data_IF_296344891492
#
_entry.id   IF_296344891492
#
_cell.length_a   1.000
_cell.length_b   1.000
_cell.length_c   1.000
_cell.angle_alpha   90.00
_cell.angle_beta   90.00
_cell.angle_gamma   90.00
#
_symmetry.space_group_name_H-M   'P 1'
#
loop_
_entity.id
_entity.type
_entity.pdbx_description
1 polymer ?
2 non-polymer ?
3 non-polymer ?
4 non-polymer ?
5 water ?
#
# COMPACT_ATOMS: atom_id res chain seq x y z
N UNK A 1 16.44 -7.50 4.44
CA UNK A 1 15.36 -7.02 5.37
C UNK A 1 14.31 -8.09 5.62
N UNK A 2 13.42 -7.85 6.59
CA UNK A 2 12.43 -8.86 6.91
C UNK A 2 11.45 -9.10 5.75
N UNK A 3 10.90 -10.32 5.72
CA UNK A 3 9.84 -10.74 4.81
C UNK A 3 8.87 -11.50 5.69
N UNK A 4 7.63 -11.63 5.24
CA UNK A 4 6.63 -12.47 5.90
C UNK A 4 7.04 -13.94 5.71
N UNK A 5 7.01 -14.72 6.78
CA UNK A 5 7.42 -16.11 6.71
C UNK A 5 6.24 -17.07 6.62
N UNK A 6 5.20 -16.63 5.92
CA UNK A 6 3.93 -17.36 5.84
C UNK A 6 3.20 -16.92 4.57
N UNK A 7 2.31 -17.76 4.09
CA UNK A 7 1.69 -17.50 2.79
C UNK A 7 0.31 -16.86 2.90
N UNK A 8 -0.39 -17.07 4.02
CA UNK A 8 -1.71 -16.47 4.19
C UNK A 8 -1.54 -15.19 5.01
N UNK A 9 -1.79 -14.05 4.37
CA UNK A 9 -1.61 -12.75 5.01
C UNK A 9 -2.99 -12.07 5.14
N UNK A 10 -3.25 -11.44 6.30
CA UNK A 10 -4.54 -10.80 6.47
C UNK A 10 -4.36 -9.32 6.51
N UNK A 11 -5.39 -8.61 6.05
CA UNK A 11 -5.42 -7.19 6.26
C UNK A 11 -6.76 -6.72 6.82
N UNK A 12 -6.73 -5.50 7.31
CA UNK A 12 -7.89 -4.88 7.91
C UNK A 12 -7.87 -3.38 7.64
N UNK A 13 -8.99 -2.88 7.18
CA UNK A 13 -9.09 -1.44 7.00
C UNK A 13 -9.63 -0.84 8.31
N UNK A 14 -8.76 -0.15 9.02
CA UNK A 14 -9.08 0.46 10.29
C UNK A 14 -10.21 1.52 10.21
N UNK A 15 -10.16 2.37 9.18
CA UNK A 15 -11.15 3.45 9.01
C UNK A 15 -11.14 3.89 7.57
N UNK A 16 -12.15 4.65 7.16
CA UNK A 16 -12.30 4.97 5.74
C UNK A 16 -12.15 6.47 5.50
N UNK A 17 -11.41 6.82 4.46
CA UNK A 17 -11.37 8.19 4.07
C UNK A 17 -12.78 8.67 3.65
N UNK A 18 -13.17 9.89 4.09
CA UNK A 18 -14.43 10.47 3.61
C UNK A 18 -14.32 10.92 2.14
N UNK A 19 -13.13 10.81 1.53
CA UNK A 19 -12.88 11.32 0.17
C UNK A 19 -13.53 10.44 -0.88
N UNK A 20 -13.77 9.18 -0.51
CA UNK A 20 -14.25 8.18 -1.47
C UNK A 20 -15.50 7.43 -0.97
N UNK A 21 -16.19 6.78 -1.91
CA UNK A 21 -17.19 5.79 -1.57
C UNK A 21 -16.54 4.61 -0.83
N UNK A 22 -17.25 4.05 0.15
CA UNK A 22 -16.68 2.94 0.94
C UNK A 22 -16.32 1.75 0.09
N UNK A 23 -17.20 1.39 -0.83
CA UNK A 23 -16.95 0.18 -1.64
C UNK A 23 -15.74 0.42 -2.57
N UNK A 24 -15.48 1.68 -2.95
CA UNK A 24 -14.32 2.04 -3.80
C UNK A 24 -13.03 1.95 -2.99
N UNK A 25 -13.09 2.35 -1.70
CA UNK A 25 -11.91 2.14 -0.82
C UNK A 25 -11.57 0.63 -0.76
N UNK A 26 -12.60 -0.17 -0.49
CA UNK A 26 -12.45 -1.63 -0.36
C UNK A 26 -11.83 -2.19 -1.64
N UNK A 27 -12.32 -1.72 -2.78
CA UNK A 27 -11.88 -2.27 -4.05
C UNK A 27 -10.47 -1.88 -4.42
N UNK A 28 -10.13 -0.62 -4.23
CA UNK A 28 -8.77 -0.10 -4.49
C UNK A 28 -7.71 -0.90 -3.67
N UNK A 29 -7.99 -1.14 -2.38
CA UNK A 29 -7.01 -1.86 -1.53
C UNK A 29 -6.94 -3.33 -1.93
N UNK A 30 -8.10 -3.92 -2.19
CA UNK A 30 -8.15 -5.28 -2.66
C UNK A 30 -7.34 -5.46 -3.94
N UNK A 31 -7.59 -4.60 -4.94
CA UNK A 31 -6.86 -4.66 -6.22
C UNK A 31 -5.34 -4.47 -6.04
N UNK A 32 -5.01 -3.61 -5.13
CA UNK A 32 -3.61 -3.35 -4.84
C UNK A 32 -2.93 -4.57 -4.21
N UNK A 33 -3.58 -5.27 -3.28
CA UNK A 33 -2.99 -6.53 -2.77
C UNK A 33 -2.88 -7.53 -3.93
N UNK A 34 -3.90 -7.58 -4.78
CA UNK A 34 -3.90 -8.52 -5.92
C UNK A 34 -2.66 -8.33 -6.83
N UNK A 35 -2.23 -7.08 -7.05
CA UNK A 35 -1.02 -6.84 -7.86
C UNK A 35 0.15 -7.69 -7.37
N UNK A 36 0.33 -7.75 -6.06
CA UNK A 36 1.42 -8.48 -5.46
C UNK A 36 1.16 -9.98 -5.30
N UNK A 37 -0.07 -10.38 -5.03
CA UNK A 37 -0.34 -11.82 -4.98
C UNK A 37 -0.25 -12.45 -6.40
N UNK A 38 -0.36 -11.62 -7.46
CA UNK A 38 -0.31 -12.09 -8.86
C UNK A 38 1.03 -12.69 -9.19
N UNK A 39 2.05 -12.22 -8.49
CA UNK A 39 3.42 -12.58 -8.87
C UNK A 39 4.19 -13.19 -7.71
N UNK A 40 3.48 -13.63 -6.68
CA UNK A 40 4.14 -14.30 -5.56
C UNK A 40 3.23 -15.44 -5.10
N UNK A 41 3.67 -16.23 -4.11
CA UNK A 41 2.79 -17.26 -3.50
C UNK A 41 1.87 -16.71 -2.41
N UNK A 42 1.87 -15.38 -2.19
CA UNK A 42 1.12 -14.84 -1.09
C UNK A 42 -0.37 -14.84 -1.40
N UNK A 43 -1.16 -15.00 -0.35
CA UNK A 43 -2.63 -14.92 -0.42
C UNK A 43 -3.05 -13.89 0.58
N UNK A 44 -3.91 -12.95 0.16
CA UNK A 44 -4.32 -11.86 1.05
C UNK A 44 -5.82 -11.97 1.35
N UNK A 45 -6.17 -11.83 2.63
CA UNK A 45 -7.59 -11.84 3.04
C UNK A 45 -7.93 -10.69 3.94
N UNK A 46 -9.07 -10.07 3.66
CA UNK A 46 -9.58 -8.94 4.46
C UNK A 46 -10.39 -9.46 5.65
N UNK A 47 -10.07 -9.02 6.85
CA UNK A 47 -10.83 -9.40 8.03
C UNK A 47 -11.38 -8.11 8.61
N UNK A 48 -12.50 -8.19 9.31
CA UNK A 48 -13.19 -7.01 9.78
C UNK A 48 -13.08 -6.84 11.28
N UNK A 49 -12.37 -7.77 11.89
CA UNK A 49 -12.20 -7.73 13.33
C UNK A 49 -10.95 -8.46 13.77
N UNK A 50 -10.44 -8.09 14.95
CA UNK A 50 -9.27 -8.74 15.48
C UNK A 50 -8.04 -8.11 14.86
N UNK A 51 -6.88 -8.73 15.07
CA UNK A 51 -5.63 -8.20 14.60
C UNK A 51 -5.25 -8.83 13.25
N UNK A 52 -5.03 -7.95 12.29
CA UNK A 52 -4.62 -8.30 10.98
C UNK A 52 -3.09 -8.18 10.93
N UNK A 53 -2.45 -8.82 9.97
CA UNK A 53 -1.04 -8.54 9.72
C UNK A 53 -0.86 -7.09 9.26
N UNK A 54 -1.64 -6.69 8.26
CA UNK A 54 -1.48 -5.35 7.69
C UNK A 54 -2.69 -4.49 8.05
N UNK A 55 -2.50 -3.53 8.95
CA UNK A 55 -3.57 -2.57 9.24
C UNK A 55 -3.47 -1.38 8.31
N UNK A 56 -4.61 -1.04 7.70
CA UNK A 56 -4.71 0.05 6.75
C UNK A 56 -5.38 1.20 7.47
N UNK A 57 -4.70 2.34 7.50
CA UNK A 57 -5.14 3.49 8.30
C UNK A 57 -5.19 4.77 7.47
N UNK A 58 -6.25 5.55 7.62
CA UNK A 58 -6.23 6.96 7.17
C UNK A 58 -6.09 7.90 8.39
N UNK A 59 -5.12 8.80 8.33
CA UNK A 59 -4.76 9.68 9.44
C UNK A 59 -4.07 10.93 8.92
N UNK A 60 -4.07 11.98 9.73
CA UNK A 60 -3.41 13.21 9.33
C UNK A 60 -2.47 13.67 10.45
N UNK A 61 -1.50 14.48 10.09
CA UNK A 61 -0.58 15.08 11.08
C UNK A 61 0.07 14.01 11.94
N UNK A 62 0.25 14.32 13.21
CA UNK A 62 0.79 13.37 14.17
C UNK A 62 -0.26 12.30 14.45
N UNK A 63 0.10 11.04 14.28
CA UNK A 63 -0.92 10.00 14.41
C UNK A 63 -0.43 8.79 15.19
N UNK A 64 0.46 9.03 16.15
CA UNK A 64 0.83 7.99 17.07
C UNK A 64 1.98 7.14 16.61
N UNK A 65 2.70 7.55 15.57
CA UNK A 65 3.94 6.87 15.27
C UNK A 65 5.00 7.91 15.05
N UNK A 66 6.13 7.55 14.44
CA UNK A 66 7.19 8.54 14.28
C UNK A 66 7.34 9.06 12.86
N UNK A 67 6.22 9.04 12.16
CA UNK A 67 6.21 9.37 10.76
C UNK A 67 5.00 10.29 10.54
N UNK A 68 4.99 11.41 11.27
CA UNK A 68 3.93 12.39 11.13
C UNK A 68 3.68 12.77 9.68
N UNK A 69 2.41 12.99 9.36
CA UNK A 69 2.08 13.49 8.07
C UNK A 69 2.23 15.06 8.06
N UNK A 70 2.20 15.62 6.87
CA UNK A 70 2.62 17.00 6.61
C UNK A 70 1.59 17.86 5.87
N UNK A 71 0.30 17.58 6.05
CA UNK A 71 -0.72 18.34 5.32
C UNK A 71 -0.79 17.91 3.86
N UNK A 72 -1.57 18.64 3.08
CA UNK A 72 -1.78 18.31 1.69
C UNK A 72 -0.45 18.42 0.96
N UNK A 73 -0.17 17.42 0.11
CA UNK A 73 1.06 17.34 -0.70
C UNK A 73 2.23 16.70 0.05
N UNK A 74 3.41 16.75 -0.56
CA UNK A 74 4.58 16.16 0.08
C UNK A 74 4.36 14.65 0.26
N UNK A 75 4.43 14.19 1.50
CA UNK A 75 4.29 12.77 1.82
C UNK A 75 2.83 12.39 1.68
N UNK A 76 2.55 11.31 0.96
CA UNK A 76 1.17 10.91 0.71
C UNK A 76 0.74 9.77 1.62
N UNK A 77 1.72 8.97 2.02
CA UNK A 77 1.48 7.72 2.73
C UNK A 77 2.81 7.16 3.22
N UNK A 78 2.75 6.20 4.13
CA UNK A 78 3.98 5.47 4.50
C UNK A 78 3.56 4.12 5.05
N UNK A 79 4.51 3.18 5.11
CA UNK A 79 4.22 1.82 5.55
C UNK A 79 5.41 1.20 6.25
N UNK A 80 5.13 0.26 7.15
CA UNK A 80 6.18 -0.38 7.92
C UNK A 80 6.46 -1.70 7.32
N UNK A 81 7.74 -2.10 7.36
CA UNK A 81 8.17 -3.42 6.89
C UNK A 81 7.64 -4.56 7.71
N UNK A 82 7.70 -5.78 7.14
CA UNK A 82 7.14 -6.98 7.80
C UNK A 82 7.59 -7.14 9.24
N UNK A 83 6.66 -7.54 10.08
CA UNK A 83 7.01 -7.81 11.45
C UNK A 83 5.80 -7.73 12.35
N UNK A 84 6.03 -7.97 13.64
CA UNK A 84 4.96 -7.90 14.63
C UNK A 84 4.43 -6.50 14.83
N UNK A 85 3.21 -6.41 15.38
CA UNK A 85 2.63 -5.15 15.83
C UNK A 85 2.34 -4.22 14.69
N UNK A 86 2.94 -3.03 14.73
CA UNK A 86 2.76 -2.08 13.64
C UNK A 86 3.46 -2.50 12.35
N UNK A 87 4.33 -3.52 12.43
CA UNK A 87 4.95 -4.08 11.24
C UNK A 87 3.92 -4.42 10.19
N UNK A 88 4.18 -4.09 8.93
CA UNK A 88 3.27 -4.33 7.83
C UNK A 88 2.28 -3.17 7.59
N UNK A 89 2.10 -2.35 8.60
CA UNK A 89 0.93 -1.44 8.58
C UNK A 89 1.17 -0.33 7.57
N UNK A 90 0.08 0.13 6.95
CA UNK A 90 0.14 1.08 5.88
C UNK A 90 -0.81 2.23 6.23
N UNK A 91 -0.24 3.42 6.32
CA UNK A 91 -0.94 4.65 6.67
C UNK A 91 -1.02 5.61 5.49
N UNK A 92 -2.21 6.21 5.31
CA UNK A 92 -2.47 7.11 4.20
C UNK A 92 -2.85 8.47 4.77
N UNK A 93 -2.23 9.50 4.22
CA UNK A 93 -2.44 10.87 4.68
C UNK A 93 -3.85 11.39 4.29
N UNK A 94 -4.71 11.55 5.28
CA UNK A 94 -6.05 12.11 5.08
C UNK A 94 -6.08 13.53 4.53
N UNK A 95 -4.97 14.28 4.65
CA UNK A 95 -4.90 15.63 4.03
C UNK A 95 -4.72 15.56 2.52
N UNK A 96 -4.50 14.36 1.97
CA UNK A 96 -4.56 14.21 0.53
C UNK A 96 -6.02 13.98 0.15
N UNK A 97 -6.35 14.15 -1.13
CA UNK A 97 -7.69 13.82 -1.63
C UNK A 97 -7.58 12.54 -2.43
N UNK A 98 -8.01 11.44 -1.80
CA UNK A 98 -8.00 10.10 -2.41
C UNK A 98 -9.13 9.90 -3.43
N UNK A 99 -8.79 9.33 -4.60
CA UNK A 99 -9.75 9.01 -5.65
C UNK A 99 -9.49 7.67 -6.38
N UNK A 100 -10.49 7.26 -7.16
CA UNK A 100 -10.39 6.09 -8.05
C UNK A 100 -9.75 6.45 -9.41
N UNK A 101 -9.39 7.70 -9.58
CA UNK A 101 -9.09 8.17 -10.91
C UNK A 101 -7.83 9.03 -10.96
N UNK A 102 -7.69 9.86 -12.01
CA UNK A 102 -6.52 10.70 -12.18
C UNK A 102 -6.54 11.99 -11.35
N UNK A 103 -7.66 12.32 -10.72
CA UNK A 103 -7.71 13.55 -9.93
C UNK A 103 -7.20 13.26 -8.53
N UNK A 104 -6.88 14.32 -7.78
CA UNK A 104 -6.33 14.16 -6.43
C UNK A 104 -5.20 13.14 -6.43
N UNK A 105 -5.19 12.27 -5.43
CA UNK A 105 -4.18 11.20 -5.37
C UNK A 105 -4.86 9.84 -5.49
N UNK A 106 -4.36 9.03 -6.41
CA UNK A 106 -4.98 7.75 -6.66
C UNK A 106 -4.64 6.78 -5.52
N UNK A 107 -5.67 6.33 -4.83
CA UNK A 107 -5.48 5.44 -3.69
C UNK A 107 -4.93 4.06 -4.12
N UNK A 108 -5.49 3.49 -5.19
CA UNK A 108 -5.00 2.21 -5.71
C UNK A 108 -3.47 2.21 -5.95
N UNK A 109 -3.00 3.20 -6.71
CA UNK A 109 -1.59 3.26 -7.10
C UNK A 109 -0.72 3.48 -5.90
N UNK A 110 -1.15 4.41 -5.03
CA UNK A 110 -0.43 4.62 -3.78
C UNK A 110 -0.36 3.33 -2.94
N UNK A 111 -1.48 2.60 -2.88
CA UNK A 111 -1.53 1.41 -2.06
C UNK A 111 -0.65 0.30 -2.63
N UNK A 112 -0.54 0.21 -3.95
CA UNK A 112 0.34 -0.78 -4.54
C UNK A 112 1.76 -0.47 -4.02
N UNK A 113 2.19 0.79 -4.13
CA UNK A 113 3.54 1.19 -3.69
C UNK A 113 3.69 0.90 -2.19
N UNK A 114 2.69 1.25 -1.39
CA UNK A 114 2.84 1.13 0.08
C UNK A 114 2.83 -0.35 0.50
N UNK A 115 1.96 -1.13 -0.13
CA UNK A 115 1.95 -2.58 0.12
C UNK A 115 3.29 -3.27 -0.31
N UNK A 116 3.94 -2.77 -1.35
CA UNK A 116 5.34 -3.18 -1.60
C UNK A 116 6.22 -3.03 -0.35
N UNK A 117 6.13 -1.87 0.33
CA UNK A 117 6.85 -1.65 1.59
C UNK A 117 6.38 -2.60 2.71
N UNK A 118 5.07 -2.84 2.81
CA UNK A 118 4.53 -3.77 3.81
C UNK A 118 5.05 -5.21 3.65
N UNK A 119 5.49 -5.53 2.43
CA UNK A 119 5.97 -6.87 2.04
C UNK A 119 7.49 -6.94 2.11
N UNK A 120 8.12 -5.76 2.30
CA UNK A 120 9.56 -5.64 2.58
C UNK A 120 10.39 -5.17 1.41
N UNK A 121 9.72 -4.61 0.40
CA UNK A 121 10.40 -4.12 -0.79
C UNK A 121 10.89 -2.69 -0.55
N UNK A 122 12.08 -2.39 -1.07
CA UNK A 122 12.62 -1.04 -1.04
C UNK A 122 12.33 -0.33 -2.34
N UNK A 123 13.04 0.77 -2.56
CA UNK A 123 12.78 1.61 -3.71
C UNK A 123 13.57 1.20 -4.94
N UNK A 124 13.07 1.54 -6.11
CA UNK A 124 13.75 1.29 -7.37
C UNK A 124 14.17 2.64 -7.92
N UNK A 125 15.28 2.70 -8.64
CA UNK A 125 15.70 3.91 -9.32
C UNK A 125 15.11 4.02 -10.73
N UNK A 126 14.39 2.99 -11.17
CA UNK A 126 13.69 3.04 -12.45
C UNK A 126 12.39 3.84 -12.38
N UNK A 127 12.30 4.99 -13.09
CA UNK A 127 11.07 5.82 -13.12
C UNK A 127 9.79 5.11 -13.56
N UNK A 128 9.92 3.93 -14.17
CA UNK A 128 8.75 3.12 -14.59
C UNK A 128 8.21 2.17 -13.52
N UNK A 129 9.01 1.94 -12.48
CA UNK A 129 8.66 1.00 -11.42
C UNK A 129 7.67 1.64 -10.47
N UNK A 130 6.75 0.84 -9.95
CA UNK A 130 5.78 1.34 -8.98
C UNK A 130 6.49 1.69 -7.66
N UNK A 131 7.64 1.07 -7.43
CA UNK A 131 8.50 1.30 -6.27
C UNK A 131 9.52 2.42 -6.49
N UNK A 132 9.39 3.17 -7.56
CA UNK A 132 10.17 4.41 -7.74
C UNK A 132 9.79 5.34 -6.54
N UNK A 133 10.75 6.12 -5.96
CA UNK A 133 10.45 6.79 -4.67
C UNK A 133 9.53 8.02 -4.72
N UNK A 134 9.08 8.36 -5.91
CA UNK A 134 8.26 9.54 -6.14
C UNK A 134 7.02 9.24 -6.94
N UNK A 135 5.87 9.64 -6.40
CA UNK A 135 4.57 9.37 -6.98
C UNK A 135 4.40 9.91 -8.40
N UNK A 136 3.94 9.02 -9.26
CA UNK A 136 3.64 9.37 -10.61
C UNK A 136 2.42 8.58 -11.08
N UNK A 137 1.40 9.32 -11.50
CA UNK A 137 0.15 8.75 -11.95
C UNK A 137 0.28 8.05 -13.31
N UNK A 138 -0.21 6.80 -13.39
CA UNK A 138 -0.48 6.09 -14.64
C UNK A 138 -1.91 5.57 -14.58
N UNK A 139 -2.51 5.38 -15.76
CA UNK A 139 -3.86 4.87 -15.90
C UNK A 139 -4.03 3.52 -15.19
N UNK A 140 -5.00 3.44 -14.29
CA UNK A 140 -5.06 2.30 -13.38
C UNK A 140 -5.80 1.11 -13.96
N UNK A 141 -6.63 1.35 -14.96
CA UNK A 141 -7.39 0.25 -15.56
C UNK A 141 -6.46 -0.60 -16.42
N UNK A 142 -5.32 -0.03 -16.79
CA UNK A 142 -4.29 -0.76 -17.52
C UNK A 142 -2.97 -0.95 -16.76
N UNK A 143 -3.00 -0.72 -15.45
CA UNK A 143 -1.75 -0.81 -14.66
C UNK A 143 -1.06 -2.19 -14.78
N UNK A 144 0.27 -2.20 -14.86
CA UNK A 144 1.07 -3.45 -14.84
C UNK A 144 2.39 -3.21 -14.10
N UNK A 145 2.84 -4.16 -13.26
CA UNK A 145 4.13 -3.98 -12.58
C UNK A 145 5.24 -3.93 -13.61
N UNK A 146 6.25 -3.11 -13.36
CA UNK A 146 7.39 -3.05 -14.25
C UNK A 146 8.13 -4.34 -14.05
N UNK A 147 9.07 -4.64 -14.95
CA UNK A 147 9.85 -5.86 -14.82
C UNK A 147 10.80 -5.76 -13.61
N UNK A 148 11.27 -4.55 -13.32
CA UNK A 148 12.06 -4.27 -12.12
C UNK A 148 11.28 -4.57 -10.82
N UNK A 149 9.97 -4.26 -10.80
CA UNK A 149 9.16 -4.56 -9.59
C UNK A 149 9.05 -6.05 -9.36
N UNK A 150 8.79 -6.75 -10.46
CA UNK A 150 8.65 -8.18 -10.42
C UNK A 150 9.92 -8.86 -9.94
N UNK A 151 11.09 -8.47 -10.46
CA UNK A 151 12.35 -9.06 -9.96
C UNK A 151 12.61 -8.72 -8.48
N UNK A 152 12.34 -7.47 -8.09
CA UNK A 152 12.38 -7.08 -6.64
C UNK A 152 11.51 -7.96 -5.74
N UNK A 153 10.21 -8.09 -6.03
CA UNK A 153 9.36 -8.95 -5.17
C UNK A 153 9.72 -10.44 -5.28
N UNK A 154 10.15 -10.86 -6.46
CA UNK A 154 10.51 -12.26 -6.61
C UNK A 154 11.88 -12.61 -5.97
N UNK A 155 12.68 -11.59 -5.67
CA UNK A 155 13.90 -11.77 -4.88
C UNK A 155 13.54 -12.07 -3.42
N UNK A 156 12.34 -11.64 -3.00
CA UNK A 156 11.92 -11.77 -1.61
C UNK A 156 11.01 -12.97 -1.35
N UNK A 157 10.15 -13.27 -2.32
CA UNK A 157 9.19 -14.37 -2.18
C UNK A 157 9.23 -15.26 -3.41
N UNK A 158 8.80 -16.51 -3.28
CA UNK A 158 8.63 -17.34 -4.49
C UNK A 158 9.87 -17.73 -5.29
X LIG B 1 8.25 4.25 -0.95
X LIG C 1 1.93 6.49 10.35
X LIG D 1 0.85 -5.17 11.62
X LIG E 1 -8.82 13.52 2.45
X LIG F 1 0.82 14.98 2.80
X LIG G 1 6.22 5.24 0.58
X LIG G 1 7.03 6.12 0.61
X LIG G 1 8.12 6.05 -0.11
X LIG G 1 6.76 7.28 1.50
X LIG G 1 7.93 7.50 2.44
X LIG G 1 7.66 8.76 3.27
X LIG G 1 7.48 8.49 4.77
X LIG G 1 8.77 9.79 3.08
X LIG G 1 6.49 8.48 0.79
X LIG G 1 5.51 8.95 -0.44
X LIG G 1 4.24 9.34 0.12
X LIG G 1 6.36 10.03 -0.86
X LIG G 1 5.27 8.06 -1.76
X LIG G 1 4.05 7.45 -2.03
X LIG G 1 3.84 6.77 -3.22
X LIG G 1 6.29 8.00 -2.71
X LIG G 1 6.09 7.29 -3.89
X LIG G 1 4.87 6.66 -4.16
X LIG G 1 4.64 5.98 -5.46
X LIG G 1 5.66 5.98 -6.42
X LIG G 1 5.45 5.39 -7.65
X LIG G 1 4.20 4.85 -7.96
X LIG G 1 3.17 4.88 -7.03
X LIG G 1 3.39 5.47 -5.80
#
# INVERSE_FOLDING_TARGET
GPVWRKHYITYRINNYTPDMNREDVDYAIRKAFQVWSNVTPLKFSKINTGMADILVVFARGAHGDDHAFDGKGGILAHAFGPGSGIGGDAHFDEDEFWTTHSGGTNLFLTAVHEIGHSLGLGHSSDPKAVMFPTYKYVDINTFRLSADDIRGIQSLYG
ZN ZN
ZN ZN
CA CA
CA CA
CA CA
BDL O4 C15 O3 C17 C16 C14 C18 C13 N1 S1 O1 O2 C7 C5 C3 C6 C4 C1 C2 C9 C12 C11 C10 C8
#
